data_IF_173163038468
#
_entry.id   IF_173163038468
#
_cell.length_a   1.000
_cell.length_b   1.000
_cell.length_c   1.000
_cell.angle_alpha   90.00
_cell.angle_beta   90.00
_cell.angle_gamma   90.00
#
_symmetry.space_group_name_H-M   'P 1'
#
loop_
_entity.id
_entity.type
_entity.pdbx_description
1 polymer ?
#
# COMPACT_ATOMS: atom_id res chain seq x y z
N UNK A 1 6.83 -24.86 -11.21
CA UNK A 1 5.61 -24.07 -11.50
C UNK A 1 6.09 -24.16 -13.58
N UNK A 2 5.37 -24.59 -14.45
CA UNK A 2 5.56 -24.64 -15.70
C UNK A 2 5.86 -23.19 -16.65
N UNK A 3 4.91 -21.86 -15.97
CA UNK A 3 5.51 -21.26 -16.80
C UNK A 3 5.65 -19.68 -15.26
N UNK A 4 7.11 -19.75 -15.12
CA UNK A 4 7.20 -18.62 -13.52
C UNK A 4 7.85 -17.39 -14.59
N UNK A 5 7.30 -16.48 -15.04
CA UNK A 5 7.81 -15.26 -15.06
C UNK A 5 7.61 -13.92 -14.67
N UNK A 6 8.61 -12.89 -14.27
CA UNK A 6 8.35 -11.82 -14.24
C UNK A 6 8.45 -11.08 -15.30
N UNK A 7 7.21 -10.24 -15.61
CA UNK A 7 7.02 -9.10 -16.54
C UNK A 7 7.28 -7.21 -15.89
N UNK A 8 7.11 -6.36 -17.06
CA UNK A 8 6.81 -5.10 -16.66
C UNK A 8 5.84 -4.48 -17.60
N UNK A 9 4.55 -3.60 -17.21
CA UNK A 9 3.97 -3.27 -17.70
C UNK A 9 4.28 -1.42 -17.98
N UNK A 10 4.43 -0.95 -19.01
CA UNK A 10 4.34 0.19 -18.95
C UNK A 10 3.50 1.06 -19.87
N UNK A 11 3.36 2.47 -19.42
CA UNK A 11 2.64 3.38 -20.05
C UNK A 11 3.48 4.01 -20.71
N UNK A 12 2.90 5.04 -21.30
CA UNK A 12 3.10 6.16 -22.54
C UNK A 12 3.90 7.06 -21.55
N UNK A 13 3.36 7.92 -20.57
CA UNK A 13 3.87 8.69 -19.90
C UNK A 13 5.13 8.11 -19.05
N UNK A 14 5.82 7.13 -19.40
CA UNK A 14 7.06 6.34 -18.37
C UNK A 14 6.97 5.91 -17.30
N UNK A 15 5.97 5.64 -16.89
CA UNK A 15 5.45 4.94 -15.97
C UNK A 15 5.68 3.37 -15.97
N UNK A 16 6.38 2.55 -14.79
CA UNK A 16 6.44 1.14 -14.77
C UNK A 16 5.78 0.28 -13.83
N UNK A 17 5.20 -0.95 -14.07
CA UNK A 17 4.45 -1.57 -13.20
C UNK A 17 5.48 -2.99 -12.71
N UNK A 18 5.71 -3.09 -12.50
CA UNK A 18 6.40 -4.67 -11.99
C UNK A 18 5.54 -5.86 -11.46
N UNK A 19 5.22 -6.79 -12.07
CA UNK A 19 4.46 -8.30 -11.58
C UNK A 19 5.29 -9.25 -12.02
N UNK A 20 4.85 -10.68 -11.14
CA UNK A 20 4.92 -11.62 -11.59
C UNK A 20 3.73 -12.29 -12.29
N UNK A 21 3.63 -13.45 -13.31
CA UNK A 21 2.89 -14.33 -13.42
C UNK A 21 3.15 -15.88 -13.45
N UNK A 22 2.04 -17.35 -13.22
CA UNK A 22 1.97 -18.38 -13.86
C UNK A 22 0.90 -18.20 -15.34
N UNK A 23 0.28 -17.65 -15.74
CA UNK A 23 0.19 -17.79 -16.84
C UNK A 23 0.76 -18.00 -18.29
N UNK A 24 0.23 -18.78 -19.15
CA UNK A 24 0.78 -19.07 -20.42
C UNK A 24 1.43 -17.47 -21.03
N UNK A 25 0.51 -17.08 -21.40
CA UNK A 25 0.64 -15.65 -22.14
C UNK A 25 0.63 -14.53 -21.01
N UNK A 26 1.40 -13.57 -21.88
CA UNK A 26 1.44 -12.15 -20.68
C UNK A 26 0.34 -11.85 -21.56
N UNK A 27 -0.10 -11.07 -22.94
CA UNK A 27 -1.55 -10.67 -23.04
C UNK A 27 -2.44 -11.05 -21.94
N UNK A 28 -3.23 -12.42 -22.04
CA UNK A 28 -4.08 -12.62 -21.07
C UNK A 28 -4.08 -11.75 -19.24
N UNK A 29 -2.60 -11.59 -19.11
CA UNK A 29 -2.13 -11.09 -18.12
C UNK A 29 -2.57 -9.77 -17.75
N UNK A 30 -1.97 -9.03 -19.19
CA UNK A 30 -2.26 -7.69 -19.30
C UNK A 30 -3.76 -7.30 -19.85
N UNK A 31 -5.09 -8.11 -20.46
CA UNK A 31 -6.25 -8.08 -19.99
C UNK A 31 -6.81 -8.20 -19.08
N UNK A 32 -6.33 -9.23 -18.33
CA UNK A 32 -6.77 -9.32 -16.32
C UNK A 32 -6.46 -7.75 -16.21
N UNK A 33 -5.56 -7.36 -16.09
CA UNK A 33 -5.41 -5.74 -15.02
C UNK A 33 -5.95 -4.93 -15.70
N UNK A 34 -6.35 -5.02 -17.39
CA UNK A 34 -7.37 -3.75 -18.15
C UNK A 34 -8.30 -4.12 -17.30
N UNK A 35 -9.36 -5.45 -17.59
CA UNK A 35 -10.52 -5.68 -17.03
C UNK A 35 -10.89 -5.55 -15.48
N UNK A 36 -9.68 -5.17 -14.55
CA UNK A 36 -9.88 -4.92 -13.12
C UNK A 36 -9.71 -3.60 -13.01
N UNK A 37 -8.95 -2.89 -14.10
CA UNK A 37 -8.85 -1.43 -13.85
C UNK A 37 -10.71 -1.13 -13.87
N UNK A 38 -10.77 -1.40 -15.13
CA UNK A 38 -12.48 -0.96 -15.77
C UNK A 38 -13.65 -0.97 -14.98
N UNK A 39 -13.19 -2.19 -14.26
CA UNK A 39 -14.47 -2.53 -13.06
C UNK A 39 -14.60 -1.89 -12.31
N UNK A 40 -13.71 -0.94 -11.58
CA UNK A 40 -13.34 -0.60 -10.54
C UNK A 40 -14.24 0.68 -10.20
N UNK A 41 -15.66 0.51 -10.19
CA UNK A 41 -16.56 1.44 -9.51
C UNK A 41 -15.99 1.52 -8.49
N UNK A 42 -15.63 2.69 -7.27
CA UNK A 42 -15.71 3.06 -5.99
C UNK A 42 -14.70 1.96 -5.05
N UNK A 43 -14.11 1.09 -5.78
CA UNK A 43 -13.44 0.58 -5.05
C UNK A 43 -11.64 0.75 -4.97
N UNK A 44 -10.96 -0.01 -3.59
CA UNK A 44 -9.50 0.21 -3.55
C UNK A 44 -8.87 -0.05 -5.21
N UNK A 45 -7.69 0.85 -5.58
CA UNK A 45 -6.84 1.00 -6.56
C UNK A 45 -5.42 -0.35 -6.48
N UNK A 46 -5.23 -1.01 -7.60
CA UNK A 46 -4.14 -2.25 -7.34
C UNK A 46 -2.86 -1.03 -8.20
N UNK A 47 -1.81 -1.21 -7.60
CA UNK A 47 -0.77 -0.27 -7.84
C UNK A 47 -0.57 0.06 -9.22
N UNK A 48 -1.11 -1.02 -10.20
CA UNK A 48 -0.82 -0.93 -11.46
C UNK A 48 -2.04 -0.36 -12.00
N UNK A 49 -2.96 0.07 -11.11
CA UNK A 49 -4.18 1.01 -11.72
C UNK A 49 -3.48 2.50 -12.38
N UNK A 50 -2.64 3.07 -11.10
CA UNK A 50 -1.86 4.17 -11.09
C UNK A 50 -1.36 4.45 -12.48
N UNK A 51 -0.92 3.45 -13.60
CA UNK A 51 -0.09 3.19 -14.38
C UNK A 51 -1.11 3.94 -15.53
N UNK A 52 -2.42 3.20 -15.76
CA UNK A 52 -3.22 3.07 -16.39
C UNK A 52 -4.04 4.65 -16.02
N UNK A 53 -3.96 5.17 -15.19
CA UNK A 53 -5.00 6.58 -14.78
C UNK A 53 -4.12 8.13 -15.51
N UNK A 54 -3.05 7.14 -16.21
CA UNK A 54 -2.05 8.24 -17.36
C UNK A 54 -1.85 7.69 -18.76
N UNK A 55 -2.67 6.85 -18.88
CA UNK A 55 -3.12 5.76 -20.29
C UNK A 55 -4.38 6.89 -20.88
N UNK A 56 -4.16 7.53 -22.12
CA UNK A 56 -5.34 8.12 -22.91
C UNK A 56 -6.29 6.46 -23.53
N UNK A 57 -5.60 6.24 -23.46
CA UNK A 57 -6.11 4.62 -23.94
C UNK A 57 -5.29 3.33 -23.50
N UNK A 58 -5.97 2.42 -22.89
CA UNK A 58 -4.84 1.35 -22.41
C UNK A 58 -4.26 0.49 -23.22
N UNK A 59 -4.77 0.46 -24.86
CA UNK A 59 -3.96 -0.49 -25.25
C UNK A 59 -2.79 0.75 -25.66
N UNK A 60 -2.82 1.60 -25.01
CA UNK A 60 -1.24 2.28 -25.40
C UNK A 60 0.11 1.60 -24.36
N UNK A 61 -0.81 1.48 -23.00
CA UNK A 61 0.03 0.21 -22.29
C UNK A 61 0.91 -1.04 -23.03
N UNK A 62 1.71 -1.75 -22.64
CA UNK A 62 2.51 -2.39 -23.36
C UNK A 62 3.10 -3.47 -22.20
N UNK A 63 2.60 -4.60 -22.32
CA UNK A 63 3.53 -5.81 -21.61
C UNK A 63 4.53 -6.15 -22.16
N UNK A 64 5.66 -6.38 -21.02
CA UNK A 64 7.28 -7.29 -21.54
C UNK A 64 7.32 -7.70 -20.84
N UNK A 65 8.18 -8.75 -21.13
CA UNK A 65 9.06 -9.95 -20.40
C UNK A 65 10.20 -9.88 -19.88
N UNK A 66 10.48 -9.49 -18.71
CA UNK A 66 11.92 -9.17 -18.17
C UNK A 66 12.74 -10.01 -17.70
N UNK A 67 11.87 -11.78 -17.60
CA UNK A 67 12.51 -12.92 -16.91
C UNK A 67 11.57 -14.21 -17.25
N UNK A 68 12.52 -15.18 -17.14
CA UNK A 68 11.53 -16.51 -16.99
C UNK A 68 12.69 -17.06 -15.78
N UNK A 69 11.64 -17.38 -14.82
CA UNK A 69 12.47 -18.01 -13.67
C UNK A 69 12.00 -19.34 -13.53
N UNK A 70 12.97 -20.15 -12.94
CA UNK A 70 12.86 -21.43 -12.82
C UNK A 70 12.44 -21.57 -10.97
N UNK A 71 11.24 -21.03 -11.24
CA UNK A 71 10.97 -21.21 -9.76
C UNK A 71 9.54 -23.21 -9.51
N UNK A 72 10.17 -23.22 -8.43
CA UNK A 72 9.59 -24.11 -7.74
C UNK A 72 7.73 -24.08 -7.54
N UNK A 73 7.80 -22.91 -6.73
CA UNK A 73 6.65 -22.04 -6.03
C UNK A 73 6.29 -20.62 -5.92
N UNK A 74 5.40 -20.02 -6.02
CA UNK A 74 4.88 -19.17 -5.74
C UNK A 74 5.83 -18.26 -4.94
N UNK A 75 6.21 -18.56 -3.76
CA UNK A 75 6.84 -17.99 -2.87
C UNK A 75 8.16 -17.42 -3.63
N UNK A 76 9.01 -18.93 -3.62
CA UNK A 76 10.53 -17.97 -5.10
C UNK A 76 10.17 -17.13 -6.05
N UNK A 77 9.59 -17.38 -7.03
CA UNK A 77 8.61 -16.46 -7.93
C UNK A 77 8.41 -15.31 -7.46
N UNK A 78 7.74 -15.17 -6.23
CA UNK A 78 7.58 -13.57 -5.86
C UNK A 78 8.51 -13.39 -5.23
N UNK A 79 9.46 -13.71 -4.63
CA UNK A 79 10.92 -12.87 -4.09
C UNK A 79 11.63 -12.84 -5.61
N UNK A 80 11.67 -13.27 -6.54
CA UNK A 80 12.39 -12.78 -8.09
C UNK A 80 11.46 -11.30 -8.53
N UNK A 81 10.06 -11.80 -7.82
CA UNK A 81 9.45 -10.03 -8.78
C UNK A 81 9.67 -9.00 -7.55
N UNK A 82 9.84 -9.00 -6.01
CA UNK A 82 10.64 -8.32 -5.41
C UNK A 82 12.05 -7.88 -5.50
N UNK A 83 12.90 -8.83 -5.95
CA UNK A 83 14.02 -8.50 -6.66
C UNK A 83 13.76 -6.53 -7.57
N UNK A 84 13.33 -7.50 -8.70
CA UNK A 84 12.78 -6.27 -9.72
C UNK A 84 12.31 -5.23 -9.58
N UNK A 85 11.17 -5.41 -8.45
CA UNK A 85 10.81 -4.04 -7.85
C UNK A 85 11.86 -3.31 -7.14
N UNK A 86 12.99 -4.01 -6.54
CA UNK A 86 13.71 -3.26 -5.68
C UNK A 86 14.69 -2.32 -6.85
N UNK A 87 15.15 -3.01 -7.27
CA UNK A 87 16.18 -2.45 -8.33
C UNK A 87 15.47 -2.15 -10.09
N UNK A 88 14.35 -1.45 -10.00
CA UNK A 88 13.62 -0.75 -10.89
C UNK A 88 13.01 0.55 -10.42
N UNK A 89 13.07 1.93 -11.00
CA UNK A 89 12.11 2.72 -10.61
C UNK A 89 10.52 2.42 -11.10
N UNK A 90 9.87 1.95 -9.84
CA UNK A 90 8.35 1.42 -10.55
C UNK A 90 7.23 2.15 -9.79
N UNK A 91 6.05 1.89 -10.01
CA UNK A 91 4.78 2.63 -9.32
C UNK A 91 4.35 1.66 -8.09
N UNK A 92 5.39 -0.01 -7.87
CA UNK A 92 4.88 -0.76 -7.41
C UNK A 92 4.33 -0.03 -5.11
N UNK A 93 3.84 -0.37 -4.72
CA UNK A 93 3.37 0.37 -3.70
C UNK A 93 4.03 -1.04 -2.47
N UNK A 94 3.52 -1.81 -3.15
CA UNK A 94 3.59 -3.25 -1.95
C UNK A 94 4.75 -4.27 -2.50
N UNK A 95 5.72 -4.67 -1.55
CA UNK A 95 6.88 -5.56 -1.92
C UNK A 95 5.96 -7.13 -1.64
N UNK A 96 5.97 -7.70 -2.54
CA UNK A 96 5.93 -9.35 -2.43
C UNK A 96 6.89 -9.81 -1.54
N UNK A 97 6.30 -10.61 -0.45
CA UNK A 97 7.11 -11.31 0.70
C UNK A 97 7.83 -10.40 1.85
N UNK A 98 7.03 -9.00 1.92
CA UNK A 98 8.22 -8.27 2.57
C UNK A 98 7.39 -8.74 4.16
N UNK A 99 8.67 -8.83 4.93
CA UNK A 99 8.81 -9.23 6.27
C UNK A 99 8.26 -7.96 7.37
N UNK A 100 7.48 -8.06 8.34
CA UNK A 100 7.31 -6.72 9.44
C UNK A 100 9.04 -5.92 9.45
N UNK A 101 9.80 -6.87 10.02
CA UNK A 101 10.97 -5.95 9.79
C UNK A 101 11.91 -4.98 9.28
N UNK A 102 11.54 -6.38 8.07
CA UNK A 102 12.21 -4.81 6.53
C UNK A 102 10.80 -3.93 6.56
N UNK A 103 9.89 -3.99 6.62
CA UNK A 103 8.55 -2.58 6.43
C UNK A 103 9.13 -1.85 7.95
N UNK A 104 9.49 -1.90 8.95
CA UNK A 104 10.11 -1.26 9.98
C UNK A 104 11.32 -0.17 9.66
N UNK A 105 11.99 -1.37 9.35
CA UNK A 105 13.58 -0.78 8.79
C UNK A 105 13.65 0.34 7.69
N UNK A 106 13.15 0.06 6.66
CA UNK A 106 12.98 0.76 5.37
C UNK A 106 11.91 2.25 5.99
N UNK A 107 10.96 1.97 6.38
CA UNK A 107 10.65 3.09 6.96
C UNK A 107 10.40 4.01 8.22
N UNK A 108 11.95 3.53 8.99
CA UNK A 108 12.03 3.82 10.56
C UNK A 108 11.79 5.43 10.55
N UNK A 109 12.43 6.40 9.93
CA UNK A 109 12.28 7.60 10.33
C UNK A 109 10.89 8.28 9.99
N UNK A 110 10.35 7.86 8.63
CA UNK A 110 8.76 8.40 8.63
C UNK A 110 7.53 7.65 10.15
N UNK A 111 8.29 6.73 10.60
CA UNK A 111 7.43 5.86 11.58
C UNK A 111 7.39 6.97 12.68
N UNK A 112 9.04 7.14 13.31
CA UNK A 112 9.75 7.81 14.41
C UNK A 112 8.95 8.88 14.57
N UNK A 113 8.73 9.89 13.05
CA UNK A 113 8.47 11.57 13.03
C UNK A 113 6.91 10.93 13.81
N UNK A 114 6.14 10.40 12.91
CA UNK A 114 4.70 10.13 13.45
C UNK A 114 4.87 9.63 15.16
N UNK A 115 5.41 8.95 15.78
CA UNK A 115 5.03 8.64 17.23
C UNK A 115 5.59 9.86 17.62
N UNK A 116 6.57 10.47 17.19
CA UNK A 116 7.12 11.88 17.73
C UNK A 116 5.95 12.75 17.90
N UNK A 117 4.50 12.62 16.66
CA UNK A 117 4.09 13.96 16.77
C UNK A 117 3.15 13.89 18.14
N UNK A 118 3.04 15.15 18.80
CA UNK A 118 2.27 15.44 19.58
C UNK A 118 0.61 16.06 19.10
N UNK A 119 -0.17 15.17 20.07
CA UNK A 119 -1.41 15.72 19.89
C UNK A 119 -2.17 16.72 21.31
N UNK A 120 -3.40 17.57 20.71
CA UNK A 120 -4.12 18.25 21.81
C UNK A 120 -5.25 17.40 22.08
N UNK A 121 -5.99 17.50 22.93
CA UNK A 121 -6.82 17.21 23.94
C UNK A 121 -7.87 18.71 24.04
N UNK A 122 -9.00 18.50 23.66
CA UNK A 122 -9.93 19.65 24.09
C UNK A 122 -10.02 20.21 25.96
N UNK A 123 -9.31 18.98 26.54
CA UNK A 123 -9.58 19.48 27.72
C UNK A 123 -8.15 20.13 28.29
N UNK A 124 -7.34 20.75 27.40
CA UNK A 124 -5.95 21.16 27.68
C UNK A 124 -4.89 20.29 27.61
N UNK A 125 -5.17 19.24 27.66
CA UNK A 125 -3.62 17.99 27.91
C UNK A 125 -3.08 17.76 26.52
N UNK A 126 -1.91 18.15 25.94
CA UNK A 126 -1.13 17.88 25.18
C UNK A 126 0.04 16.43 25.64
N UNK A 127 0.01 15.36 24.44
CA UNK A 127 0.96 14.68 24.43
C UNK A 127 0.52 13.43 22.94
N UNK A 128 1.51 12.49 23.37
CA UNK A 128 1.65 11.64 22.03
C UNK A 128 -0.16 10.58 21.91
N UNK A 129 0.05 10.56 20.98
CA UNK A 129 -1.23 9.61 20.11
C UNK A 129 -1.36 8.27 21.26
N UNK A 130 -0.44 7.87 21.45
CA UNK A 130 -0.70 6.70 22.43
C UNK A 130 -0.45 6.95 23.53
N UNK A 131 -0.32 8.03 24.29
CA UNK A 131 -1.11 8.56 25.46
C UNK A 131 -2.11 9.05 25.85
N UNK A 132 -2.84 9.54 24.54
CA UNK A 132 -4.01 10.12 24.57
C UNK A 132 -5.01 9.11 24.92
N UNK A 133 -5.19 7.73 24.36
CA UNK A 133 -5.94 5.96 25.16
C UNK A 133 -5.81 6.39 26.45
N UNK A 134 -4.31 6.61 26.98
CA UNK A 134 -5.08 6.24 28.73
C UNK A 134 -4.99 7.75 29.04
N UNK A 135 -4.58 8.91 28.43
CA UNK A 135 -5.07 10.06 29.06
C UNK A 135 -6.45 9.86 29.29
N UNK A 136 -7.55 9.39 28.36
CA UNK A 136 -8.98 9.76 28.46
C UNK A 136 -9.72 9.23 29.48
N UNK A 137 -8.38 7.88 29.85
CA UNK A 137 -9.18 6.87 31.33
C UNK A 137 -8.72 7.79 32.61
N UNK A 138 -8.20 8.76 32.36
CA UNK A 138 -7.54 9.30 33.92
C UNK A 138 -8.93 9.79 34.41
N UNK A 139 -9.07 10.09 35.68
CA UNK A 139 -10.08 10.92 36.71
C UNK A 139 -10.46 12.37 36.16
N UNK A 140 -9.32 13.15 35.92
CA UNK A 140 -9.15 14.51 35.29
C UNK A 140 -10.13 14.93 33.96
N UNK A 141 -9.68 13.88 33.26
CA UNK A 141 -10.28 14.03 31.87
C UNK A 141 -11.74 13.30 31.95
N UNK A 142 -12.16 12.49 32.84
CA UNK A 142 -13.37 12.02 33.13
C UNK A 142 -14.34 13.16 33.72
N UNK A 143 -13.89 14.29 34.85
CA UNK A 143 -14.39 15.01 35.37
C UNK A 143 -14.84 16.36 34.60
N UNK A 144 -13.47 16.14 33.89
CA UNK A 144 -13.99 17.52 32.91
C UNK A 144 -15.09 17.17 31.37
N UNK A 145 -14.81 15.51 31.27
CA UNK A 145 -16.10 15.63 30.19
C UNK A 145 -17.48 15.32 31.03
N UNK A 146 -17.24 15.40 32.28
CA UNK A 146 -18.73 15.30 32.92
C UNK A 146 -19.22 16.70 32.99
N UNK A 147 -18.24 17.47 32.92
CA UNK A 147 -18.32 19.20 33.62
C UNK A 147 -18.84 20.21 32.34
N UNK A 148 -18.36 19.50 30.87
CA UNK A 148 -18.53 20.17 29.57
C UNK A 148 -19.30 19.08 28.71
N UNK A 149 -19.61 18.08 28.90
CA UNK A 149 -20.36 17.34 27.72
C UNK A 149 -22.02 17.07 28.33
N UNK A 150 -21.68 17.33 29.79
CA UNK A 150 -23.29 17.10 30.67
C UNK A 150 -23.78 18.30 31.44
N UNK A 151 -24.22 19.35 30.54
CA UNK A 151 -24.55 20.48 31.64
C UNK A 151 -26.18 20.24 32.34
N UNK A 152 -26.96 19.57 32.04
CA UNK A 152 -28.01 19.51 32.83
C UNK A 152 -28.26 17.70 32.83
N UNK A 153 -27.86 17.55 34.80
CA UNK A 153 -27.93 16.54 35.45
C UNK A 153 -28.14 17.47 36.60
N UNK A 154 -28.96 18.43 37.17
CA UNK A 154 -28.91 19.10 38.24
C UNK A 154 -30.59 19.33 38.29
N UNK A 155 -31.25 18.17 39.08
CA UNK A 155 -32.77 18.19 39.10
C UNK A 155 -32.51 17.10 40.83
#
# INVERSE_FOLDING_TARGET
>A
MEYARVYKITSPSGLVYIGSTSQKYLCNRLSAHKYAYVNRCGRQSYTSSKLFDTCDNLDDCKISLLENVDAKDKYELQNREKWWIKNTDCVNQNLPNRKWGEYYKDNHDQIMEKVSEQTSCPCGYVGRRDAMTRHRKTGKHREWMKMCCYPDNAF
#
